data_IF_088446723613
#
_entry.id   IF_088446723613
#
_cell.length_a   1.000
_cell.length_b   1.000
_cell.length_c   1.000
_cell.angle_alpha   90.00
_cell.angle_beta   90.00
_cell.angle_gamma   90.00
#
_symmetry.space_group_name_H-M   'P 1'
#
loop_
_entity.id
_entity.type
_entity.pdbx_description
1 polymer ?
#
# COMPACT_ATOMS: atom_id res chain seq x y z
N UNK A 1 -1.87 1.42 -22.62
CA UNK A 1 -0.91 2.46 -22.24
C UNK A 1 -0.45 1.87 -21.18
N UNK A 2 1.04 2.45 -21.45
CA UNK A 2 2.23 1.99 -20.59
C UNK A 2 2.75 2.24 -19.32
N UNK A 3 2.42 1.36 -18.83
CA UNK A 3 2.80 1.22 -17.10
C UNK A 3 4.34 2.14 -16.41
N UNK A 4 5.08 2.09 -17.15
CA UNK A 4 6.26 2.81 -17.15
C UNK A 4 6.91 4.52 -17.32
N UNK A 5 5.71 5.08 -17.40
CA UNK A 5 5.81 6.41 -17.64
C UNK A 5 5.28 7.00 -16.70
N UNK A 6 5.26 6.76 -15.17
CA UNK A 6 4.36 7.00 -14.05
C UNK A 6 5.49 8.17 -13.09
N UNK A 7 6.55 7.82 -13.25
CA UNK A 7 7.87 8.38 -11.67
C UNK A 7 8.37 8.87 -12.44
N UNK A 8 8.77 10.11 -12.44
CA UNK A 8 10.06 10.64 -12.76
C UNK A 8 11.06 11.17 -11.19
N UNK A 9 12.09 10.28 -11.44
CA UNK A 9 12.89 10.44 -10.22
C UNK A 9 13.18 12.18 -9.82
N UNK A 10 13.23 12.59 -10.36
CA UNK A 10 13.15 14.13 -10.76
C UNK A 10 12.09 14.89 -9.67
N UNK A 11 11.19 14.34 -9.27
CA UNK A 11 10.07 15.11 -8.68
C UNK A 11 9.88 13.99 -7.45
N UNK A 12 10.21 14.49 -6.17
CA UNK A 12 10.31 13.96 -4.53
C UNK A 12 9.06 13.19 -4.59
N UNK A 13 9.27 12.55 -3.79
CA UNK A 13 8.26 11.56 -3.63
C UNK A 13 6.46 12.54 -3.42
N UNK A 14 5.72 12.18 -4.13
CA UNK A 14 4.31 13.12 -4.11
C UNK A 14 3.53 12.24 -2.63
N UNK A 15 4.17 12.51 -1.42
CA UNK A 15 3.54 12.20 -0.46
C UNK A 15 1.65 12.14 -0.14
N UNK A 16 0.91 13.35 -0.76
CA UNK A 16 0.00 13.59 -0.26
C UNK A 16 -0.98 13.03 -1.90
N UNK A 17 -0.67 12.53 -2.68
CA UNK A 17 -1.34 11.87 -4.07
C UNK A 17 -1.37 10.61 -3.86
N UNK A 18 0.10 9.99 -2.95
CA UNK A 18 -0.02 8.52 -2.66
C UNK A 18 -0.59 8.11 -1.50
N UNK A 19 -0.64 8.73 0.01
CA UNK A 19 -1.81 8.82 1.18
C UNK A 19 -3.32 8.62 0.51
N UNK A 20 -3.28 9.27 -0.65
CA UNK A 20 -5.04 9.54 -0.90
C UNK A 20 -5.35 8.60 -1.25
N UNK A 21 -3.91 7.96 -2.59
CA UNK A 21 -4.52 6.84 -3.54
C UNK A 21 -4.26 5.33 -2.40
N UNK A 22 -3.61 5.42 -1.19
CA UNK A 22 -3.45 4.37 -0.56
C UNK A 22 -5.10 4.39 0.17
N UNK A 23 -5.37 5.41 0.19
CA UNK A 23 -6.77 5.08 1.41
C UNK A 23 -7.90 4.91 0.28
N UNK A 24 -7.52 5.52 -1.31
CA UNK A 24 -8.47 5.16 -1.96
C UNK A 24 -9.04 3.26 -1.82
N UNK A 25 -7.38 2.70 -2.17
CA UNK A 25 -7.88 1.49 -2.27
C UNK A 25 -7.69 0.59 -0.79
N UNK A 26 -7.40 0.80 0.37
CA UNK A 26 -7.88 0.89 1.40
C UNK A 26 -9.95 0.80 1.65
N UNK A 27 -10.31 2.15 1.21
CA UNK A 27 -11.85 2.41 1.74
C UNK A 27 -12.40 1.30 0.22
N UNK A 28 -11.76 0.87 -0.66
CA UNK A 28 -12.38 0.05 -1.67
C UNK A 28 -12.33 -1.38 -1.32
N UNK A 29 -11.19 -1.97 -0.98
CA UNK A 29 -11.29 -2.89 -0.19
C UNK A 29 -12.27 -3.25 1.10
N UNK A 30 -12.07 -2.59 2.05
CA UNK A 30 -13.23 -2.70 2.78
C UNK A 30 -14.78 -2.61 2.62
N UNK A 31 -14.83 -1.60 1.03
CA UNK A 31 -16.07 -1.59 1.26
C UNK A 31 -16.77 -3.41 0.38
N UNK A 32 -15.66 -3.68 -0.03
CA UNK A 32 -15.70 -5.41 -1.12
C UNK A 32 -15.94 -6.10 0.15
N UNK A 33 -14.75 -6.07 1.37
CA UNK A 33 -14.87 -7.03 2.74
C UNK A 33 -15.99 -6.88 2.96
N UNK A 34 -16.88 -6.19 3.52
CA UNK A 34 -18.04 -5.44 4.12
C UNK A 34 -19.27 -6.13 3.37
N UNK A 35 -19.00 -6.09 2.16
CA UNK A 35 -20.07 -7.21 1.46
C UNK A 35 -20.17 -8.67 1.29
N UNK A 36 -18.85 -9.36 1.66
CA UNK A 36 -18.19 -10.50 1.42
C UNK A 36 -18.29 -11.39 2.46
N UNK A 37 -17.85 -10.24 3.55
CA UNK A 37 -18.18 -10.79 5.53
C UNK A 37 -19.42 -9.89 6.00
N UNK A 38 -20.70 -10.18 6.10
CA UNK A 38 -22.05 -9.42 6.74
C UNK A 38 -21.87 -9.54 8.15
N UNK A 39 -20.83 -10.80 8.37
CA UNK A 39 -21.07 -11.20 9.67
C UNK A 39 -20.56 -9.95 10.88
N UNK A 40 -20.87 -9.97 11.90
CA UNK A 40 -20.37 -9.04 13.08
C UNK A 40 -19.15 -9.88 13.38
N UNK A 41 -18.04 -8.67 13.27
CA UNK A 41 -16.23 -9.20 13.80
C UNK A 41 -16.77 -9.71 15.60
N UNK A 42 -16.06 -10.83 15.42
CA UNK A 42 -15.90 -11.00 17.18
C UNK A 42 -14.88 -10.20 17.67
N UNK A 43 -14.67 -10.28 18.77
CA UNK A 43 -14.08 -9.03 19.76
C UNK A 43 -12.73 -9.06 20.06
N UNK A 44 -12.13 -10.60 19.15
CA UNK A 44 -10.62 -10.85 19.14
C UNK A 44 -10.21 -10.33 17.21
N UNK A 45 -11.24 -10.37 16.44
CA UNK A 45 -10.87 -9.95 15.05
C UNK A 45 -10.26 -8.31 15.10
N UNK A 46 -8.97 -8.54 14.25
CA UNK A 46 -8.41 -7.76 13.71
C UNK A 46 -9.40 -6.28 12.63
N UNK A 47 -9.54 -4.93 12.81
CA UNK A 47 -10.09 -4.16 12.03
C UNK A 47 -9.67 -4.01 10.68
N UNK A 48 -8.36 -4.68 10.28
CA UNK A 48 -8.14 -5.02 8.97
C UNK A 48 -7.79 -6.61 8.82
N UNK A 49 -8.07 -7.66 8.38
CA UNK A 49 -7.54 -9.17 8.42
C UNK A 49 -6.57 -8.91 7.19
N UNK A 50 -5.14 -10.02 7.81
CA UNK A 50 -4.22 -10.62 7.03
C UNK A 50 -4.19 -10.41 6.03
N UNK A 51 -5.29 -11.17 4.99
CA UNK A 51 -5.99 -11.31 3.74
C UNK A 51 -6.12 -9.66 2.86
N UNK A 52 -6.80 -9.17 3.79
CA UNK A 52 -7.85 -7.79 3.17
C UNK A 52 -5.76 -6.80 3.03
N UNK A 53 -5.40 -7.09 4.08
CA UNK A 53 -4.21 -6.63 3.68
C UNK A 53 -2.93 -6.82 2.61
N UNK A 54 -3.23 -8.16 2.18
CA UNK A 54 -2.47 -8.56 0.55
C UNK A 54 -3.24 -7.86 -0.19
N UNK A 55 -4.48 -7.81 -0.17
CA UNK A 55 -5.47 -7.03 -1.60
C UNK A 55 -5.27 -5.59 -1.43
N UNK A 56 -5.17 -4.90 -0.31
CA UNK A 56 -4.44 -3.66 -0.19
C UNK A 56 -3.18 -3.47 -1.19
N UNK A 57 -2.37 -4.02 -0.14
CA UNK A 57 -0.70 -4.28 -0.60
C UNK A 57 -0.59 -4.48 -2.65
N UNK A 58 -1.47 -5.52 -2.79
CA UNK A 58 -1.48 -5.78 -4.59
C UNK A 58 -2.32 -4.21 -5.46
N UNK A 59 -3.17 -3.88 -4.68
CA UNK A 59 -3.83 -2.55 -5.21
C UNK A 59 -3.20 -1.47 -5.35
N UNK A 60 -1.97 -1.51 -4.35
CA UNK A 60 -1.42 0.05 -4.49
C UNK A 60 -0.17 -0.47 -5.32
N UNK A 61 0.43 -1.46 -5.37
CA UNK A 61 1.38 -1.96 -6.15
C UNK A 61 1.19 -1.62 -7.72
N UNK A 62 -0.44 -2.08 -7.79
CA UNK A 62 -1.20 -1.71 -9.40
C UNK A 62 -0.43 -0.22 -9.60
N UNK A 63 -1.52 0.35 -8.09
CA UNK A 63 -1.62 1.64 -8.77
C UNK A 63 -0.21 2.63 -8.79
N UNK A 64 0.71 2.03 -8.06
CA UNK A 64 2.15 3.06 -8.06
C UNK A 64 2.82 2.29 -8.73
N UNK A 65 2.76 0.95 -9.62
CA UNK A 65 3.97 0.85 -10.27
C UNK A 65 5.07 0.37 -9.11
N UNK A 66 4.97 0.40 -8.32
CA UNK A 66 6.52 -0.52 -6.90
C UNK A 66 6.10 -1.54 -6.51
N UNK A 67 7.20 -2.26 -6.20
CA UNK A 67 6.96 -3.57 -5.81
C UNK A 67 7.32 -3.51 -3.78
N UNK A 68 6.01 -3.94 -3.07
CA UNK A 68 6.52 -3.38 -1.92
C UNK A 68 6.95 -5.34 -1.59
N UNK A 69 7.94 -5.26 -0.10
CA UNK A 69 8.53 -6.52 -0.06
C UNK A 69 7.84 -7.00 0.76
N UNK A 70 7.82 -8.52 0.23
CA UNK A 70 6.56 -9.70 0.68
C UNK A 70 6.55 -9.87 2.49
N UNK A 71 7.99 -9.19 3.01
CA UNK A 71 8.17 -9.17 4.36
C UNK A 71 7.54 -8.20 4.90
N UNK A 72 6.91 -7.49 4.41
CA UNK A 72 5.92 -5.83 4.63
C UNK A 72 5.08 -6.39 5.34
N UNK A 73 4.14 -7.41 5.09
CA UNK A 73 2.77 -7.73 5.86
C UNK A 73 2.95 -7.76 7.19
N UNK A 74 1.83 -6.67 8.33
CA UNK A 74 1.73 -7.37 9.81
C UNK A 74 1.70 -8.73 10.06
N UNK A 75 2.05 -9.76 10.91
CA UNK A 75 1.41 -10.82 11.39
C UNK A 75 0.43 -10.39 12.14
N UNK A 76 -0.80 -10.68 11.43
CA UNK A 76 -2.50 -11.03 12.01
C UNK A 76 -3.61 -9.62 11.75
N UNK A 77 -2.42 -8.70 10.56
CA UNK A 77 -3.50 -7.88 10.26
C UNK A 77 -3.08 -6.94 10.97
N UNK A 78 -4.27 -5.64 11.16
CA UNK A 78 -4.42 -3.86 11.76
C UNK A 78 -5.59 -3.81 12.30
N UNK A 79 -5.27 -3.17 13.37
CA UNK A 79 -6.13 -2.77 14.73
C UNK A 79 -6.96 -1.64 14.40
N UNK A 80 -6.56 -0.83 13.28
CA UNK A 80 -7.43 0.67 12.84
C UNK A 80 -6.50 0.70 11.17
N UNK A 81 -7.78 1.04 10.69
CA UNK A 81 -7.15 1.88 8.80
C UNK A 81 -6.29 2.62 8.78
N UNK A 82 -6.16 4.00 9.96
CA UNK A 82 -4.84 4.76 10.17
C UNK A 82 -3.79 4.12 10.25
N UNK A 83 -3.79 2.98 11.06
CA UNK A 83 -2.08 2.25 11.39
C UNK A 83 -1.91 1.51 9.67
N UNK A 84 -2.63 1.20 9.02
CA UNK A 84 -2.96 0.48 7.77
C UNK A 84 -1.61 1.30 6.93
N UNK A 85 -2.40 2.73 6.60
CA UNK A 85 -2.54 4.05 5.61
C UNK A 85 -0.67 3.80 6.34
N UNK A 86 -0.96 4.18 7.59
CA UNK A 86 0.48 5.11 7.75
C UNK A 86 2.07 4.00 7.46
N UNK A 87 1.48 2.91 7.71
CA UNK A 87 2.63 1.80 7.51
C UNK A 87 3.22 1.66 6.19
N UNK A 88 1.59 1.44 5.47
CA UNK A 88 1.69 1.47 4.02
C UNK A 88 2.65 2.67 3.03
N UNK A 89 2.14 3.90 3.84
CA UNK A 89 2.67 4.83 3.53
C UNK A 89 4.35 5.32 3.25
N UNK A 90 4.67 4.58 4.54
CA UNK A 90 5.69 4.54 5.44
C UNK A 90 6.79 3.66 4.60
N UNK A 91 6.16 2.08 4.09
CA UNK A 91 7.22 1.44 3.26
C UNK A 91 7.08 1.97 1.76
N UNK A 92 6.12 2.10 1.49
CA UNK A 92 5.67 2.70 -0.12
C UNK A 92 7.03 4.23 -0.40
N UNK A 93 7.19 4.71 0.64
CA UNK A 93 8.38 5.72 0.60
C UNK A 93 9.73 5.06 0.66
N UNK A 94 9.82 4.37 1.60
CA UNK A 94 10.88 3.33 1.59
C UNK A 94 11.49 2.84 0.36
N UNK A 95 10.37 2.11 0.14
CA UNK A 95 10.57 1.46 -1.56
C UNK A 95 11.36 2.29 -2.35
N UNK A 96 10.26 3.60 -2.36
CA UNK A 96 11.25 4.65 -3.58
C UNK A 96 12.26 5.65 -3.24
N UNK A 97 12.73 5.83 -2.04
CA UNK A 97 13.85 6.23 -1.87
C UNK A 97 15.19 5.42 -1.79
N UNK A 98 15.04 3.61 -2.19
CA UNK A 98 15.46 2.33 -2.49
C UNK A 98 15.86 2.51 -3.94
N UNK A 99 14.73 2.65 -4.43
CA UNK A 99 15.05 2.61 -6.50
C UNK A 99 15.09 3.99 -7.03
N UNK A 100 15.31 4.95 -6.15
CA UNK A 100 15.64 6.57 -6.51
C UNK A 100 17.39 6.67 -6.69
N UNK A 101 17.99 5.37 -5.69
CA UNK A 101 19.02 5.60 -5.39
C UNK A 101 20.07 4.60 -6.18
N UNK A 102 19.19 3.07 -6.37
CA UNK A 102 19.24 2.33 -7.81
C UNK A 102 19.57 2.92 -8.82
N UNK A 103 18.79 3.40 -9.46
CA UNK A 103 19.25 4.00 -10.76
C UNK A 103 20.00 5.10 -11.21
N UNK A 104 20.74 6.00 -10.02
CA UNK A 104 21.84 7.29 -9.93
C UNK A 104 23.41 5.88 -9.66
N UNK A 105 22.96 4.70 -9.55
CA UNK A 105 24.07 4.12 -9.24
C UNK A 105 24.41 3.06 -10.79
N UNK A 106 23.17 2.89 -11.33
CA UNK A 106 23.20 2.62 -12.89
C UNK A 106 23.66 3.27 -14.27
N UNK A 107 23.69 4.78 -13.87
CA UNK A 107 23.99 5.45 -14.85
C UNK A 107 25.25 5.88 -14.77
N UNK A 108 26.72 5.50 -14.13
CA UNK A 108 27.90 5.92 -13.60
C UNK A 108 29.08 4.85 -14.33
#
# INVERSE_FOLDING_TARGET
>A
MDVRTRFKPDVGFPDEDVEDRIREAVRDQMGIQSVLRPRTRSACEPEIDSLVVIEIICSIEEVLGIKLPTTFAPKGGYDSVEACVGDLVAETRAVWNASVREEEHHDR
#
